data_IF_241688143399
#
_entry.id   IF_241688143399
#
_cell.length_a   1.000
_cell.length_b   1.000
_cell.length_c   1.000
_cell.angle_alpha   90.00
_cell.angle_beta   90.00
_cell.angle_gamma   90.00
#
_symmetry.space_group_name_H-M   'P 1'
#
loop_
_entity.id
_entity.type
_entity.pdbx_description
1 polymer ?
#
# COMPACT_ATOMS: atom_id res chain seq x y z
N UNK A 1 3.44 32.44 22.54
CA UNK A 1 2.86 31.97 21.76
C UNK A 1 3.62 30.31 20.84
N UNK A 2 3.42 29.31 21.83
CA UNK A 2 4.53 28.11 21.22
C UNK A 2 3.78 28.21 20.08
N UNK A 3 5.18 28.61 19.11
CA UNK A 3 4.89 27.21 18.06
C UNK A 3 4.93 25.59 18.26
N UNK A 4 4.18 24.88 18.66
CA UNK A 4 4.02 23.70 18.37
C UNK A 4 4.17 23.15 17.00
N UNK A 5 5.57 22.94 16.51
CA UNK A 5 5.94 22.65 15.66
C UNK A 5 5.11 21.29 15.28
N UNK A 6 4.40 21.20 13.97
CA UNK A 6 3.22 19.66 14.43
C UNK A 6 4.62 18.86 14.18
N UNK A 7 4.59 17.89 15.10
CA UNK A 7 5.56 17.16 15.26
C UNK A 7 4.98 15.77 14.63
N UNK A 8 4.11 15.77 14.33
CA UNK A 8 3.00 14.08 13.69
C UNK A 8 3.26 13.95 12.45
N UNK A 9 3.66 14.92 11.21
CA UNK A 9 3.89 14.34 10.16
C UNK A 9 5.39 14.33 10.34
N UNK A 10 6.40 14.64 11.09
CA UNK A 10 7.94 13.94 11.02
C UNK A 10 8.09 12.60 11.99
N UNK A 11 6.92 12.93 12.78
CA UNK A 11 6.96 11.41 13.64
C UNK A 11 6.36 10.09 12.10
N UNK A 12 5.58 10.53 11.83
CA UNK A 12 4.92 9.34 11.00
C UNK A 12 5.80 9.07 9.79
N UNK A 13 6.45 10.05 9.37
CA UNK A 13 7.63 9.62 8.45
C UNK A 13 8.67 8.90 8.81
N UNK A 14 8.93 9.21 10.20
CA UNK A 14 10.11 8.69 10.79
C UNK A 14 9.65 6.81 11.25
N UNK A 15 8.26 6.92 11.57
CA UNK A 15 7.58 5.70 12.02
C UNK A 15 7.96 4.81 10.46
N UNK A 16 7.44 5.48 9.25
CA UNK A 16 6.98 4.39 7.85
C UNK A 16 8.47 4.03 7.57
N UNK A 17 9.47 4.91 7.58
CA UNK A 17 11.09 4.50 7.10
C UNK A 17 11.35 3.51 8.29
N UNK A 18 11.30 3.73 9.56
CA UNK A 18 11.44 2.11 10.36
C UNK A 18 11.14 1.14 9.92
N UNK A 19 9.50 1.36 9.59
CA UNK A 19 8.58 0.00 8.83
C UNK A 19 9.28 -0.87 7.73
N UNK A 20 9.61 0.70 6.68
CA UNK A 20 10.42 0.05 5.60
C UNK A 20 11.85 -0.91 5.59
N UNK A 21 12.44 -0.36 7.04
CA UNK A 21 13.64 -1.07 6.83
C UNK A 21 13.41 -2.51 7.79
N UNK A 22 12.19 -2.51 8.93
CA UNK A 22 11.99 -3.79 9.32
C UNK A 22 11.18 -4.82 8.63
N UNK A 23 10.78 -4.62 7.31
CA UNK A 23 10.35 -5.16 5.83
C UNK A 23 11.82 -5.64 5.71
N UNK A 24 11.89 -5.04 4.69
CA UNK A 24 13.21 -5.31 4.44
C UNK A 24 14.08 -6.07 5.01
N UNK A 25 14.01 -6.17 6.43
CA UNK A 25 15.22 -6.49 7.25
C UNK A 25 14.55 -8.27 6.99
N UNK A 26 13.18 -8.05 7.27
CA UNK A 26 12.63 -9.54 6.98
C UNK A 26 12.01 -10.42 6.03
N UNK A 27 12.18 -9.51 4.63
CA UNK A 27 12.66 -10.08 3.47
C UNK A 27 13.77 -11.28 3.39
N UNK A 28 15.19 -10.04 4.12
CA UNK A 28 16.65 -10.65 3.51
C UNK A 28 16.55 -12.03 4.34
N UNK A 29 16.54 -12.01 6.03
CA UNK A 29 15.99 -13.42 6.81
C UNK A 29 15.18 -14.27 6.92
N UNK A 30 14.00 -13.81 6.02
CA UNK A 30 12.88 -15.30 5.67
C UNK A 30 13.65 -15.92 5.10
N UNK A 31 14.09 -16.19 4.04
CA UNK A 31 15.08 -17.24 2.72
C UNK A 31 15.95 -17.99 3.87
N UNK A 32 16.81 -17.58 4.37
CA UNK A 32 17.93 -17.63 5.26
C UNK A 32 17.43 -18.37 6.68
N UNK A 33 16.10 -18.28 6.86
CA UNK A 33 15.93 -18.80 8.20
C UNK A 33 14.61 -19.73 8.03
N UNK A 34 14.28 -19.72 6.59
CA UNK A 34 13.45 -21.42 6.11
C UNK A 34 14.73 -22.56 5.54
N UNK A 35 15.97 -21.96 5.43
CA UNK A 35 16.89 -22.73 4.84
C UNK A 35 17.60 -23.38 6.01
N UNK A 36 17.96 -22.68 6.86
CA UNK A 36 18.52 -23.09 8.62
C UNK A 36 17.84 -23.67 8.72
N UNK A 37 16.54 -23.66 9.38
CA UNK A 37 15.32 -23.88 10.28
C UNK A 37 14.11 -24.98 10.05
N UNK A 38 14.18 -25.04 8.40
CA UNK A 38 13.08 -25.72 8.39
C UNK A 38 11.86 -24.80 8.06
N UNK A 39 10.67 -25.51 7.64
CA UNK A 39 8.81 -25.20 7.60
C UNK A 39 9.37 -24.41 8.89
N UNK A 40 8.92 -25.30 10.04
CA UNK A 40 8.75 -24.89 11.86
C UNK A 40 8.21 -23.17 11.86
N UNK A 41 9.49 -22.45 10.90
CA UNK A 41 9.73 -21.24 11.11
C UNK A 41 9.02 -20.16 10.33
N UNK A 42 7.71 -20.71 9.51
CA UNK A 42 7.07 -20.35 8.86
C UNK A 42 5.58 -19.91 9.58
N UNK A 43 5.22 -20.48 10.60
CA UNK A 43 4.20 -19.60 10.85
C UNK A 43 4.40 -18.50 11.58
N UNK A 44 5.60 -18.20 12.17
CA UNK A 44 6.39 -16.87 12.68
C UNK A 44 6.64 -15.50 12.24
N UNK A 45 7.32 -16.36 10.72
CA UNK A 45 7.31 -15.27 10.08
C UNK A 45 6.17 -14.82 9.17
N UNK A 46 5.35 -15.73 9.03
CA UNK A 46 3.87 -15.03 8.76
C UNK A 46 3.00 -14.38 9.80
N UNK A 47 3.58 -14.91 10.70
CA UNK A 47 2.97 -13.33 11.57
C UNK A 47 3.57 -12.11 11.66
N UNK A 48 4.57 -12.11 11.74
CA UNK A 48 5.61 -11.45 11.73
C UNK A 48 5.20 -9.78 10.60
N UNK A 49 5.15 -10.63 9.22
CA UNK A 49 5.00 -10.02 8.45
C UNK A 49 3.27 -9.52 8.31
N UNK A 50 2.43 -10.21 8.64
CA UNK A 50 1.12 -10.22 9.05
C UNK A 50 0.77 -8.43 9.68
N UNK A 51 1.72 -8.65 11.48
CA UNK A 51 1.91 -7.55 12.20
C UNK A 51 2.55 -6.18 11.24
N UNK A 52 3.74 -6.44 10.54
CA UNK A 52 4.36 -4.92 9.59
C UNK A 52 2.91 -4.80 8.89
N UNK A 53 2.20 -5.57 8.23
CA UNK A 53 1.34 -5.17 7.11
C UNK A 53 0.37 -4.12 8.23
N UNK A 54 -0.15 -4.66 8.77
CA UNK A 54 -1.26 -4.05 10.20
C UNK A 54 -0.52 -2.46 10.45
N UNK A 55 0.28 -2.73 10.68
CA UNK A 55 0.99 -1.32 11.32
C UNK A 55 1.51 -0.58 10.12
N UNK A 56 1.55 -0.89 9.36
CA UNK A 56 1.57 0.08 7.65
C UNK A 56 0.21 0.69 7.65
N UNK A 57 -0.88 -0.12 7.71
CA UNK A 57 -1.91 -0.34 7.40
C UNK A 57 -2.85 1.25 8.41
N UNK A 58 -2.31 0.85 9.70
CA UNK A 58 -2.49 1.95 10.83
C UNK A 58 -1.78 3.42 10.55
N UNK A 59 -0.60 3.42 10.42
CA UNK A 59 0.05 4.62 9.86
C UNK A 59 -0.68 4.96 8.70
N UNK A 60 -1.09 4.44 7.54
CA UNK A 60 -1.85 5.30 6.63
C UNK A 60 -3.18 5.76 6.80
N UNK A 61 -3.70 5.50 7.92
CA UNK A 61 -5.20 5.34 8.77
C UNK A 61 -4.61 6.99 9.26
N UNK A 62 -3.80 6.57 10.15
CA UNK A 62 -3.21 8.04 11.13
C UNK A 62 -3.15 9.55 10.58
N UNK A 63 -2.03 8.94 9.05
CA UNK A 63 -1.80 10.33 7.67
C UNK A 63 -2.87 11.10 7.16
N UNK A 64 -4.22 9.98 6.88
CA UNK A 64 -5.51 10.07 6.20
C UNK A 64 -6.14 11.16 7.24
N UNK A 65 -6.66 10.97 9.01
CA UNK A 65 -6.92 11.20 10.05
C UNK A 65 -6.48 12.97 9.79
N UNK A 66 -4.81 13.21 10.07
CA UNK A 66 -4.23 14.53 9.98
C UNK A 66 -4.03 15.63 8.63
N UNK A 67 -4.85 14.68 7.73
CA UNK A 67 -5.24 15.73 5.94
C UNK A 67 -6.81 15.69 6.13
N UNK A 68 -7.22 15.02 7.16
CA UNK A 68 -9.04 15.72 6.81
C UNK A 68 -8.99 17.53 7.97
N UNK A 69 -8.34 17.30 9.12
CA UNK A 69 -7.90 18.81 9.68
C UNK A 69 -7.50 19.58 8.70
N UNK A 70 -7.18 19.46 7.70
CA UNK A 70 -6.74 20.80 7.06
C UNK A 70 -7.60 20.73 5.81
N UNK A 71 -8.18 22.50 5.83
CA UNK A 71 -8.83 22.96 4.42
C UNK A 71 -9.30 22.48 3.42
N UNK A 72 -10.32 22.16 3.33
CA UNK A 72 -11.16 20.97 2.45
C UNK A 72 -11.65 21.79 1.05
N UNK A 73 -11.51 22.92 0.01
CA UNK A 73 -11.97 23.35 -0.74
C UNK A 73 -11.77 22.80 -2.23
N UNK A 74 -10.34 23.02 -1.58
CA UNK A 74 -9.20 22.46 -3.59
C UNK A 74 -8.60 21.23 -3.83
N UNK A 75 -8.89 20.42 -2.87
CA UNK A 75 -8.61 18.90 -3.03
C UNK A 75 -8.95 18.01 -4.58
N UNK A 76 -9.94 18.38 -4.96
CA UNK A 76 -10.13 17.38 -6.08
C UNK A 76 -9.98 18.14 -7.43
N UNK A 77 -9.19 19.29 -7.32
CA UNK A 77 -9.04 20.28 -8.48
C UNK A 77 -7.44 19.47 -9.66
N UNK A 78 -6.47 19.08 -8.69
CA UNK A 78 -5.65 18.38 -8.99
C UNK A 78 -5.46 17.49 -10.25
N UNK A 79 -4.30 17.83 -11.12
CA UNK A 79 -4.12 16.87 -12.43
C UNK A 79 -3.53 15.46 -11.43
N UNK A 80 -4.38 14.49 -12.07
CA UNK A 80 -3.22 13.07 -11.40
C UNK A 80 -3.10 12.06 -12.62
N UNK A 81 -2.35 11.73 -12.92
CA UNK A 81 -1.96 10.40 -13.82
C UNK A 81 -2.27 8.91 -13.07
N UNK A 82 -3.67 8.85 -13.50
CA UNK A 82 -4.15 7.96 -12.74
C UNK A 82 -3.39 6.28 -13.03
N UNK A 83 -3.00 5.87 -14.17
CA UNK A 83 -2.30 4.93 -14.72
C UNK A 83 -0.60 4.83 -14.11
N UNK A 84 0.03 5.64 -13.90
CA UNK A 84 0.95 6.28 -13.02
C UNK A 84 0.52 5.64 -11.52
N UNK A 85 0.16 6.23 -10.94
CA UNK A 85 -0.78 6.03 -9.91
C UNK A 85 -0.57 4.63 -9.69
N UNK A 86 -1.65 3.78 -10.43
CA UNK A 86 -2.49 2.48 -10.23
C UNK A 86 -1.17 1.50 -10.71
N UNK A 87 -0.07 1.77 -11.20
CA UNK A 87 1.56 1.50 -11.69
C UNK A 87 2.67 1.07 -10.55
N UNK A 88 2.50 2.35 -9.75
CA UNK A 88 3.14 2.53 -8.75
C UNK A 88 2.83 1.77 -7.10
N UNK A 89 1.40 1.59 -6.89
CA UNK A 89 0.76 0.81 -6.34
C UNK A 89 1.11 -0.51 -6.99
N UNK A 90 0.70 -0.74 -7.56
CA UNK A 90 1.02 -2.15 -7.97
C UNK A 90 2.08 -2.85 -7.90
N UNK A 91 3.35 -2.16 -8.25
CA UNK A 91 4.69 -2.38 -8.10
C UNK A 91 5.00 -2.88 -6.58
N UNK A 92 4.41 -1.93 -5.34
CA UNK A 92 4.58 -2.03 -4.14
C UNK A 92 3.77 -3.30 -3.71
N UNK A 93 2.84 -3.29 -3.98
CA UNK A 93 1.68 -4.24 -3.37
C UNK A 93 2.18 -5.93 -3.93
N UNK A 94 2.85 -6.05 -5.31
CA UNK A 94 3.57 -7.50 -5.52
C UNK A 94 4.07 -8.02 -4.46
N UNK A 95 5.43 -7.60 -4.29
CA UNK A 95 5.91 -8.25 -3.43
C UNK A 95 5.14 -8.90 -2.03
N UNK A 96 4.62 -7.76 -1.28
CA UNK A 96 3.59 -8.10 0.18
C UNK A 96 2.59 -8.94 -0.10
N UNK A 97 2.11 -9.25 -1.61
CA UNK A 97 0.96 -10.34 -2.19
C UNK A 97 1.66 -11.56 -2.48
N UNK A 98 3.16 -11.48 -3.01
CA UNK A 98 3.76 -12.81 -2.61
C UNK A 98 3.95 -12.99 -1.40
N UNK A 99 4.21 -12.50 -0.49
CA UNK A 99 4.24 -12.83 0.98
C UNK A 99 3.62 -13.55 2.26
N UNK A 100 2.09 -13.47 1.44
CA UNK A 100 1.03 -13.82 1.53
C UNK A 100 0.56 -15.07 1.06
N UNK A 101 0.86 -15.50 0.08
CA UNK A 101 0.99 -16.30 -1.25
C UNK A 101 -0.02 -16.21 -2.04
N UNK A 102 -0.53 -15.08 -2.62
CA UNK A 102 -1.20 -14.57 -3.21
C UNK A 102 -0.38 -14.36 -4.86
N UNK A 103 -0.84 -14.43 -5.97
CA UNK A 103 -0.46 -13.91 -6.98
C UNK A 103 -1.09 -12.57 -7.05
N UNK A 104 -0.70 -11.58 -7.59
CA UNK A 104 -0.85 -10.28 -7.90
C UNK A 104 -0.99 -10.05 -9.29
N UNK A 105 -1.41 -9.30 -10.16
CA UNK A 105 -1.42 -8.98 -11.55
C UNK A 105 -2.04 -7.43 -11.25
N UNK A 106 -1.21 -6.58 -12.27
CA UNK A 106 -1.78 -5.06 -12.94
C UNK A 106 -1.96 -5.20 -14.25
N UNK A 107 -2.89 -4.53 -15.14
CA UNK A 107 -3.26 -4.64 -16.01
C UNK A 107 -3.95 -3.10 -16.55
N UNK A 108 -3.00 -2.81 -17.74
CA UNK A 108 -3.66 -1.07 -17.97
C UNK A 108 -3.81 -1.02 -19.23
N UNK A 109 -4.99 -0.48 -20.41
CA UNK A 109 -4.85 -0.38 -21.33
C UNK A 109 -4.49 1.08 -22.08
N UNK A 110 -4.02 2.00 -21.06
CA UNK A 110 -3.22 2.64 -21.94
C UNK A 110 -2.29 3.38 -20.79
N UNK A 111 -0.93 3.41 -21.34
CA UNK A 111 0.36 3.75 -20.36
C UNK A 111 0.01 5.03 -19.54
N UNK A 112 -0.65 6.27 -19.67
CA UNK A 112 -0.77 7.22 -19.01
C UNK A 112 -1.91 7.78 -19.12
N UNK A 113 -3.30 7.78 -18.01
CA UNK A 113 -4.14 8.70 -18.12
C UNK A 113 -4.31 9.90 -16.71
N UNK A 114 -4.79 11.14 -17.76
CA UNK A 114 -4.77 11.97 -16.80
C UNK A 114 -6.32 12.42 -16.55
N UNK A 115 -6.58 12.33 -14.72
CA UNK A 115 -7.78 12.94 -14.79
C UNK A 115 -7.70 13.92 -13.63
N UNK A 116 -8.94 14.21 -12.85
CA UNK A 116 -8.93 15.29 -11.77
C UNK A 116 -8.88 14.37 -10.59
N UNK A 117 -8.35 14.52 -9.25
CA UNK A 117 -8.44 14.13 -8.19
C UNK A 117 -7.23 14.34 -7.00
N UNK A 118 -7.71 13.31 -5.90
CA UNK A 118 -6.71 13.66 -5.14
C UNK A 118 -5.92 12.40 -4.94
N UNK A 119 -4.62 12.40 -5.64
CA UNK A 119 -4.25 11.26 -5.55
C UNK A 119 -4.01 10.27 -4.16
N UNK A 120 -3.88 10.84 -2.85
CA UNK A 120 -3.53 10.46 -1.67
C UNK A 120 -4.96 9.89 -1.01
N UNK A 121 -5.78 10.47 -1.50
CA UNK A 121 -7.40 9.50 -1.38
C UNK A 121 -7.70 8.35 -2.02
N UNK A 122 -7.39 8.70 -3.73
CA UNK A 122 -7.22 7.60 -4.96
C UNK A 122 -6.42 6.07 -4.18
N UNK A 123 -5.09 6.84 -3.66
CA UNK A 123 -4.39 5.82 -3.47
C UNK A 123 -4.78 4.74 -2.24
N UNK A 124 -5.50 5.47 -1.01
CA UNK A 124 -5.57 5.05 -0.17
C UNK A 124 -6.63 3.88 -0.22
N UNK A 125 -7.73 4.78 -1.22
CA UNK A 125 -9.22 4.31 -1.58
C UNK A 125 -9.06 2.59 -2.16
N UNK A 126 -7.73 2.85 -3.07
CA UNK A 126 -7.32 1.32 -3.85
C UNK A 126 -6.54 0.44 -3.00
N UNK A 127 -5.72 0.91 -2.05
CA UNK A 127 -4.97 -0.01 -0.99
C UNK A 127 -5.87 -0.85 -0.20
N UNK A 128 -6.74 -0.07 0.13
CA UNK A 128 -7.77 -0.75 0.81
C UNK A 128 -8.53 -2.05 0.12
N UNK A 129 -8.89 -0.97 -1.07
CA UNK A 129 -9.80 -2.21 -2.03
C UNK A 129 -8.86 -3.74 -2.48
N UNK A 130 -7.70 -3.50 -2.55
CA UNK A 130 -6.67 -4.41 -3.17
C UNK A 130 -6.39 -5.19 -1.67
N UNK A 131 -6.21 -4.85 -0.69
CA UNK A 131 -5.83 -5.51 0.83
C UNK A 131 -7.19 -6.38 1.06
N UNK A 132 -8.61 -5.54 0.49
CA UNK A 132 -9.79 -6.82 0.54
C UNK A 132 -9.58 -7.89 -0.42
N UNK A 133 -9.10 -7.51 -1.14
CA UNK A 133 -9.27 -8.58 -2.49
C UNK A 133 -8.15 -9.67 -2.21
N UNK A 134 -6.47 -9.39 -1.65
CA UNK A 134 -5.89 -10.27 -1.31
C UNK A 134 -6.89 -11.19 -0.17
N UNK A 135 -6.53 -10.55 0.64
CA UNK A 135 -7.71 -11.18 1.87
C UNK A 135 -8.81 -12.42 1.59
N UNK A 136 -9.10 -12.08 0.48
CA UNK A 136 -10.68 -12.66 -0.12
C UNK A 136 -9.95 -13.80 -0.76
N UNK A 137 -8.58 -13.64 -1.16
CA UNK A 137 -7.92 -14.55 -2.64
C UNK A 137 -7.77 -15.88 -1.90
N UNK A 138 -7.27 -15.59 -0.54
CA UNK A 138 -6.53 -16.57 0.27
C UNK A 138 -4.85 -16.80 -0.26
N UNK A 139 -4.49 -17.82 0.46
CA UNK A 139 -3.08 -18.33 0.39
C UNK A 139 -3.66 -19.08 -1.18
N UNK A 140 -2.21 -19.11 -2.41
CA UNK A 140 -2.78 -20.05 -3.39
C UNK A 140 -3.63 -19.21 -4.47
N UNK A 141 -4.35 -17.90 -3.81
CA UNK A 141 -5.18 -17.75 -4.80
C UNK A 141 -4.52 -16.55 -5.92
N UNK A 142 -5.54 -15.68 -6.53
CA UNK A 142 -5.19 -14.70 -7.44
C UNK A 142 -5.38 -13.38 -7.06
N UNK A 143 -5.25 -12.22 -7.02
CA UNK A 143 -6.23 -10.87 -7.08
C UNK A 143 -5.21 -9.70 -8.06
N UNK A 144 -5.84 -8.78 -8.70
CA UNK A 144 -5.17 -8.12 -9.92
C UNK A 144 -5.96 -6.86 -9.68
N UNK A 145 -5.25 -5.51 -10.31
CA UNK A 145 -6.11 -4.59 -10.54
C UNK A 145 -5.82 -4.52 -11.93
N UNK A 146 -7.09 -3.72 -12.64
CA UNK A 146 -6.96 -3.68 -14.22
C UNK A 146 -7.52 -2.10 -13.53
N UNK A 147 -6.76 -1.37 -14.84
CA UNK A 147 -6.89 0.09 -15.22
C UNK A 147 -7.75 0.17 -16.84
N UNK A 148 -9.31 0.26 -17.39
CA UNK A 148 -9.91 0.22 -18.42
C UNK A 148 -10.31 1.67 -18.78
N UNK A 149 -10.93 2.03 -19.32
CA UNK A 149 -11.29 3.23 -20.02
C UNK A 149 -12.78 3.07 -20.38
N UNK A 150 -14.09 3.48 -20.04
CA UNK A 150 -15.60 2.87 -20.60
C UNK A 150 -16.21 4.45 -20.74
N UNK A 151 -16.67 4.46 -21.73
CA UNK A 151 -17.33 5.75 -22.00
C UNK A 151 -16.69 7.23 -21.50
N UNK A 152 -15.44 7.14 -21.70
CA UNK A 152 -14.52 8.23 -21.45
C UNK A 152 -14.24 8.51 -19.85
N UNK A 153 -14.76 7.26 -18.99
CA UNK A 153 -14.47 6.98 -17.46
C UNK A 153 -13.49 6.15 -17.11
N UNK A 154 -12.61 6.38 -16.19
CA UNK A 154 -12.11 5.38 -15.77
C UNK A 154 -12.54 3.82 -14.87
N UNK A 155 -12.13 2.95 -14.96
CA UNK A 155 -12.82 1.72 -14.57
C UNK A 155 -11.90 0.88 -14.59
#
# INVERSE_FOLDING_TARGET
>A
MEERGDLGPLLLEQLREQMNNLSASIQLLSPVVREKGGEKYDPYLAILNQSLYRIMRMLGNVEFLQLEEGDRPDRLQGSLDLAGLCRELAAQVTPLAELVGVSFSYEEEKGSLLTRGDSRLLRRMLLELISNSLKAAGEGGRAGLRLAVRQDRAV
#
